data_IF_555353359925
#
_entry.id   IF_555353359925
#
_cell.length_a   1.000
_cell.length_b   1.000
_cell.length_c   1.000
_cell.angle_alpha   90.00
_cell.angle_beta   90.00
_cell.angle_gamma   90.00
#
_symmetry.space_group_name_H-M   'P 1'
#
loop_
_entity.id
_entity.type
_entity.pdbx_description
1 polymer ?
#
# COMPACT_ATOMS: atom_id res chain seq x y z
N UNK A 1 -8.41 -0.75 25.11
CA UNK A 1 -8.21 0.27 24.74
C UNK A 1 -6.77 -0.49 24.63
N UNK A 2 -5.66 -0.50 23.64
CA UNK A 2 -4.41 -0.86 23.30
C UNK A 2 -4.13 0.60 23.79
N UNK A 3 -3.04 1.31 24.36
CA UNK A 3 -1.99 2.54 24.51
C UNK A 3 -1.63 2.17 23.36
N UNK A 4 -1.77 3.42 22.26
CA UNK A 4 -0.63 3.33 21.18
C UNK A 4 0.83 3.50 21.63
N UNK A 5 1.82 2.96 21.58
CA UNK A 5 3.71 2.47 21.85
C UNK A 5 3.51 3.83 21.71
N UNK A 6 3.28 4.81 20.88
CA UNK A 6 4.11 5.95 20.56
C UNK A 6 3.28 7.49 21.74
N UNK A 7 2.69 7.13 22.24
CA UNK A 7 2.32 7.73 23.46
C UNK A 7 3.41 8.32 24.38
N UNK A 8 4.37 7.24 24.74
CA UNK A 8 5.60 7.54 25.50
C UNK A 8 6.65 8.04 24.67
N UNK A 9 6.43 8.74 23.78
CA UNK A 9 7.78 9.57 22.94
C UNK A 9 7.67 11.05 23.39
N UNK A 10 8.88 11.58 24.05
CA UNK A 10 8.54 12.83 24.69
C UNK A 10 8.44 13.80 23.54
N UNK A 11 7.10 14.48 24.25
CA UNK A 11 6.59 15.88 23.36
C UNK A 11 7.77 16.92 22.76
N UNK A 12 8.48 16.22 21.62
CA UNK A 12 9.21 17.46 20.92
C UNK A 12 7.88 17.98 20.25
N UNK A 13 8.44 19.69 20.48
CA UNK A 13 8.36 21.04 19.71
C UNK A 13 8.03 21.00 18.48
N UNK A 14 7.54 21.52 17.68
CA UNK A 14 7.32 21.92 16.19
C UNK A 14 9.00 22.17 16.21
N UNK A 15 9.55 23.19 16.54
CA UNK A 15 11.01 24.23 16.59
C UNK A 15 12.17 22.97 17.46
N UNK A 16 11.95 22.17 18.58
CA UNK A 16 12.86 21.56 18.82
C UNK A 16 13.26 20.42 17.65
N UNK A 17 12.18 19.89 16.96
CA UNK A 17 12.27 19.39 15.67
C UNK A 17 13.18 19.37 14.65
N UNK A 18 12.56 20.88 14.26
CA UNK A 18 13.37 21.45 13.33
C UNK A 18 14.80 21.57 13.74
N UNK A 19 15.10 22.16 15.05
CA UNK A 19 16.56 22.12 15.25
C UNK A 19 17.46 20.68 15.54
N UNK A 20 16.66 19.67 15.91
CA UNK A 20 17.32 18.56 15.54
C UNK A 20 17.70 18.47 13.98
N UNK A 21 16.75 18.04 13.45
CA UNK A 21 17.06 18.40 12.06
C UNK A 21 18.39 18.92 11.08
N UNK A 22 18.63 19.93 11.92
CA UNK A 22 19.61 21.08 11.63
C UNK A 22 21.08 20.83 11.92
N UNK A 23 20.80 19.81 12.85
CA UNK A 23 22.24 19.58 13.76
C UNK A 23 22.87 18.49 12.51
N UNK A 24 24.50 18.83 12.54
CA UNK A 24 25.45 17.75 11.94
C UNK A 24 25.44 16.76 12.82
N UNK A 25 25.38 15.12 12.37
CA UNK A 25 25.56 14.12 12.91
C UNK A 25 26.21 13.98 13.85
N UNK A 26 27.52 14.59 13.90
CA UNK A 26 28.63 15.02 14.83
C UNK A 26 27.91 15.21 16.73
N UNK A 27 26.70 16.18 16.06
CA UNK A 27 26.30 16.66 17.39
C UNK A 27 24.86 16.49 17.62
N UNK A 28 24.74 15.00 17.11
CA UNK A 28 23.45 14.22 17.40
C UNK A 28 23.32 13.26 18.21
N UNK A 29 23.23 13.05 19.72
CA UNK A 29 23.33 12.06 20.83
C UNK A 29 22.78 10.56 20.58
N UNK A 30 21.78 10.61 19.79
CA UNK A 30 21.15 9.67 18.90
C UNK A 30 20.64 9.60 17.99
N UNK A 31 21.19 9.13 17.07
CA UNK A 31 20.39 8.75 15.49
C UNK A 31 18.97 8.57 15.36
N UNK A 32 18.42 8.36 16.13
CA UNK A 32 17.13 7.84 16.18
C UNK A 32 16.55 9.07 16.71
N UNK A 33 16.82 9.94 17.03
CA UNK A 33 15.96 11.37 17.49
C UNK A 33 15.85 12.19 15.99
N UNK A 34 16.57 12.06 14.79
CA UNK A 34 15.90 12.15 13.68
C UNK A 34 15.05 11.50 13.07
N UNK A 35 14.91 10.40 13.26
CA UNK A 35 13.50 9.51 13.17
C UNK A 35 12.16 10.49 13.55
N UNK A 36 12.23 10.38 15.02
CA UNK A 36 11.86 11.33 16.07
C UNK A 36 11.12 12.68 15.37
N UNK A 37 12.22 13.49 14.95
CA UNK A 37 11.91 14.79 14.88
C UNK A 37 11.07 14.47 13.51
N UNK A 38 11.23 13.69 12.51
CA UNK A 38 10.80 13.97 11.79
C UNK A 38 9.52 13.04 11.23
N UNK A 39 9.18 12.48 12.25
CA UNK A 39 8.27 11.43 12.63
C UNK A 39 6.72 12.88 13.42
N UNK A 40 7.31 13.46 14.04
CA UNK A 40 6.55 14.72 14.84
C UNK A 40 6.27 15.62 13.70
N UNK A 41 6.80 16.78 12.97
CA UNK A 41 7.12 16.96 11.89
C UNK A 41 5.86 16.95 11.04
N UNK A 42 5.58 15.37 10.80
CA UNK A 42 4.72 14.59 10.09
C UNK A 42 2.63 15.59 10.30
N UNK A 43 2.89 16.01 11.19
CA UNK A 43 1.88 16.77 12.26
C UNK A 43 1.53 18.00 11.94
N UNK A 44 3.35 18.55 11.38
CA UNK A 44 3.02 20.50 10.85
C UNK A 44 3.52 20.25 9.03
N UNK A 45 2.21 20.58 8.53
CA UNK A 45 2.34 20.79 7.14
C UNK A 45 2.42 21.94 6.66
N UNK A 46 3.96 22.80 6.83
CA UNK A 46 4.49 24.18 6.52
C UNK A 46 5.27 23.99 5.87
N UNK A 47 5.21 25.14 5.03
CA UNK A 47 6.77 25.40 4.27
C UNK A 47 7.86 25.57 5.08
N UNK A 48 7.97 26.24 6.26
CA UNK A 48 9.24 25.33 7.37
C UNK A 48 9.61 24.47 7.35
N UNK A 49 8.71 23.31 7.54
CA UNK A 49 8.39 21.82 8.12
C UNK A 49 9.51 21.17 6.19
N UNK A 50 8.74 21.42 5.38
CA UNK A 50 9.17 21.40 4.55
C UNK A 50 10.33 21.23 3.64
N UNK A 51 11.02 22.77 3.92
CA UNK A 51 12.44 23.27 3.56
C UNK A 51 13.25 22.40 4.47
N UNK A 52 13.12 22.09 5.72
CA UNK A 52 13.88 21.29 6.57
C UNK A 52 13.98 19.90 6.36
N UNK A 53 13.14 19.57 5.92
CA UNK A 53 13.25 18.09 5.30
C UNK A 53 13.66 17.99 4.05
N UNK A 54 13.17 18.91 3.20
CA UNK A 54 14.48 19.16 2.12
C UNK A 54 15.34 18.99 2.10
N UNK A 55 16.22 20.06 3.02
CA UNK A 55 17.57 19.62 3.44
C UNK A 55 17.89 18.69 3.97
N UNK A 56 17.07 18.16 4.77
CA UNK A 56 17.79 16.83 5.69
C UNK A 56 17.64 15.72 4.55
N UNK A 57 17.17 15.17 3.49
CA UNK A 57 17.08 14.04 2.80
C UNK A 57 18.48 14.47 1.90
N UNK A 58 19.14 15.27 1.45
CA UNK A 58 20.12 15.99 0.81
C UNK A 58 21.53 14.89 1.37
N UNK A 59 21.54 15.14 2.86
CA UNK A 59 22.72 14.86 3.64
C UNK A 59 22.76 12.79 3.65
N UNK A 60 24.05 12.81 3.13
CA UNK A 60 24.18 11.11 3.34
C UNK A 60 25.31 10.70 4.70
N UNK A 61 24.62 9.86 5.16
CA UNK A 61 24.91 9.02 6.37
C UNK A 61 24.51 7.14 6.18
N UNK A 62 25.35 6.91 6.20
CA UNK A 62 25.70 4.86 5.79
C UNK A 62 24.85 4.22 7.36
N UNK A 63 24.43 4.86 8.45
CA UNK A 63 24.08 4.54 9.36
C UNK A 63 22.74 4.35 9.22
N UNK A 64 22.13 2.79 9.93
CA UNK A 64 20.55 2.70 9.40
C UNK A 64 19.77 3.34 10.06
N UNK A 65 19.56 4.37 11.06
CA UNK A 65 19.36 4.80 11.86
C UNK A 65 18.47 6.24 10.89
N UNK A 66 19.78 6.96 10.30
CA UNK A 66 19.65 7.92 9.60
C UNK A 66 19.08 7.37 8.01
N UNK A 67 19.34 6.40 7.88
CA UNK A 67 18.36 6.06 6.47
C UNK A 67 17.20 5.91 6.81
N UNK A 68 16.66 4.67 7.65
CA UNK A 68 15.35 5.24 8.29
C UNK A 68 15.16 6.67 8.43
N UNK A 69 15.41 7.61 9.02
CA UNK A 69 14.69 8.80 8.89
C UNK A 69 14.57 9.26 7.75
N UNK A 70 15.80 9.31 6.38
CA UNK A 70 15.64 9.60 5.31
C UNK A 70 14.33 9.05 4.76
N UNK A 71 14.41 8.11 4.63
CA UNK A 71 13.27 7.44 3.98
C UNK A 71 11.73 7.93 4.84
N UNK A 72 11.52 8.51 6.34
CA UNK A 72 10.51 8.30 6.38
C UNK A 72 10.32 10.54 6.33
N UNK A 73 11.48 10.87 6.08
CA UNK A 73 11.32 12.11 5.65
C UNK A 73 10.82 12.40 4.17
N UNK A 74 11.58 11.37 3.34
CA UNK A 74 10.66 11.35 2.27
C UNK A 74 9.26 11.24 1.53
N UNK A 75 8.68 9.85 2.56
CA UNK A 75 7.30 9.76 3.00
C UNK A 75 6.77 11.09 3.35
N UNK A 76 6.95 12.04 4.41
CA UNK A 76 6.42 13.15 5.14
C UNK A 76 5.93 14.25 4.38
N UNK A 77 7.21 14.14 3.04
CA UNK A 77 7.30 15.31 1.96
C UNK A 77 6.22 14.93 1.09
N UNK A 78 6.04 13.67 1.01
CA UNK A 78 4.85 13.05 -0.28
C UNK A 78 3.54 13.50 0.32
N UNK A 79 3.58 13.02 1.64
CA UNK A 79 2.55 13.19 2.18
C UNK A 79 1.64 14.68 2.23
N UNK A 80 2.33 15.11 2.56
CA UNK A 80 2.18 16.91 2.60
C UNK A 80 2.43 17.26 0.75
N UNK A 81 1.89 16.75 0.12
CA UNK A 81 1.83 17.27 -1.02
C UNK A 81 2.97 18.32 -1.72
N UNK A 82 4.29 17.74 -1.18
CA UNK A 82 5.48 18.87 -1.64
C UNK A 82 5.93 18.49 -2.67
N UNK A 83 5.26 19.31 -4.31
CA UNK A 83 5.67 18.78 -5.86
C UNK A 83 7.13 19.66 -5.47
N UNK A 84 7.61 20.47 -4.76
CA UNK A 84 9.25 21.23 -4.96
C UNK A 84 9.81 19.72 -4.65
N UNK A 85 9.38 18.84 -3.75
CA UNK A 85 10.35 17.92 -3.78
C UNK A 85 10.44 16.54 -4.36
N UNK A 86 10.02 16.67 -5.72
CA UNK A 86 10.09 15.55 -6.92
C UNK A 86 11.77 15.57 -7.26
N UNK A 87 11.79 16.44 -7.87
CA UNK A 87 13.28 16.46 -8.09
C UNK A 87 14.53 16.06 -7.35
N UNK A 88 14.42 16.42 -6.31
CA UNK A 88 15.23 15.82 -5.01
C UNK A 88 15.02 14.38 -4.78
N UNK A 89 13.67 14.10 -4.38
CA UNK A 89 13.36 12.72 -4.21
C UNK A 89 13.54 11.88 -5.40
N UNK A 90 13.88 12.12 -6.77
CA UNK A 90 13.86 11.08 -7.79
C UNK A 90 15.66 10.74 -7.99
N UNK A 91 16.38 11.79 -7.62
CA UNK A 91 17.26 11.30 -7.23
C UNK A 91 17.87 10.30 -6.68
N UNK A 92 17.01 9.95 -5.96
CA UNK A 92 17.51 8.55 -5.10
C UNK A 92 16.93 7.24 -6.16
N UNK A 93 16.33 7.44 -7.25
CA UNK A 93 16.04 6.26 -7.84
C UNK A 93 17.15 5.07 -8.29
N UNK A 94 18.14 5.71 -8.54
CA UNK A 94 18.66 4.53 -8.08
C UNK A 94 20.32 4.01 -7.67
N UNK A 95 19.39 4.30 -6.22
CA UNK A 95 20.11 4.16 -5.20
C UNK A 95 20.22 3.03 -5.00
N UNK A 96 21.54 2.09 -4.14
CA UNK A 96 21.43 0.49 -3.70
C UNK A 96 20.54 0.18 -3.05
N UNK A 97 20.15 1.33 -1.85
CA UNK A 97 19.29 0.32 -0.95
C UNK A 97 17.56 0.39 -1.57
N UNK A 98 17.04 -0.95 -2.11
CA UNK A 98 16.07 -0.98 -2.57
C UNK A 98 14.44 -0.44 -1.61
N UNK A 99 14.95 -0.53 -0.01
CA UNK A 99 13.92 0.28 0.90
C UNK A 99 13.77 1.56 0.47
N UNK A 100 14.87 2.36 -0.40
CA UNK A 100 15.14 4.17 -0.22
C UNK A 100 14.01 3.90 -1.24
N UNK A 101 14.74 3.42 -2.33
CA UNK A 101 13.88 2.93 -4.11
C UNK A 101 11.74 2.91 -3.82
N UNK A 102 11.70 2.13 -2.84
CA UNK A 102 10.38 1.62 -2.72
C UNK A 102 9.80 2.92 -1.97
N UNK A 103 10.61 3.44 -1.50
CA UNK A 103 9.81 4.94 -0.28
C UNK A 103 10.07 5.59 -1.47
N UNK A 104 11.07 6.28 -2.24
CA UNK A 104 10.98 7.57 -3.44
C UNK A 104 9.90 6.72 -4.59
N UNK A 105 9.96 5.52 -5.55
CA UNK A 105 8.74 5.41 -6.25
C UNK A 105 7.06 5.51 -5.64
N UNK A 106 7.20 5.18 -4.42
CA UNK A 106 5.53 5.54 -3.73
C UNK A 106 5.43 7.20 -4.13
N UNK A 107 6.51 7.98 -3.28
CA UNK A 107 6.40 8.95 -2.79
C UNK A 107 6.31 9.88 -4.38
N UNK A 108 6.53 9.42 -5.19
CA UNK A 108 6.73 9.89 -6.86
C UNK A 108 5.37 9.73 -7.04
N UNK A 109 4.70 8.43 -6.78
CA UNK A 109 3.07 8.29 -7.09
C UNK A 109 2.35 9.30 -6.31
N UNK A 110 2.27 9.30 -5.07
CA UNK A 110 1.80 10.03 -4.37
C UNK A 110 1.71 11.50 -4.81
N UNK A 111 2.82 12.38 -5.38
CA UNK A 111 2.82 13.54 -5.89
C UNK A 111 2.49 13.57 -6.81
N UNK A 112 2.05 12.44 -7.75
CA UNK A 112 1.07 12.55 -9.22
C UNK A 112 2.57 13.36 -10.18
N UNK A 113 3.48 12.70 -10.27
CA UNK A 113 5.05 12.95 -10.61
C UNK A 113 4.43 12.98 -12.28
N UNK A 114 4.40 14.33 -13.49
CA UNK A 114 4.10 14.28 -14.57
C UNK A 114 5.87 14.18 -15.41
N UNK A 115 7.27 14.42 -14.33
CA UNK A 115 8.11 14.53 -15.11
C UNK A 115 8.32 13.17 -16.50
N UNK A 116 8.48 13.17 -17.50
CA UNK A 116 8.75 12.17 -18.45
C UNK A 116 10.26 11.38 -18.23
N UNK A 117 11.09 11.74 -17.97
CA UNK A 117 12.32 11.48 -17.24
C UNK A 117 12.53 10.81 -16.53
N UNK A 118 11.74 10.89 -15.10
CA UNK A 118 11.59 10.02 -13.93
C UNK A 118 10.48 9.19 -13.98
N UNK A 119 9.09 9.46 -14.90
CA UNK A 119 8.98 7.91 -15.27
C UNK A 119 9.35 7.31 -16.35
N UNK A 120 10.50 7.30 -16.70
CA UNK A 120 10.84 6.53 -17.67
C UNK A 120 11.79 5.67 -16.86
N UNK A 121 12.73 6.53 -15.96
CA UNK A 121 13.57 5.78 -14.63
C UNK A 121 13.17 4.84 -14.11
N UNK A 122 11.20 4.93 -13.56
CA UNK A 122 10.81 4.01 -12.89
C UNK A 122 10.60 2.85 -13.86
N UNK A 123 10.18 2.85 -15.04
CA UNK A 123 9.62 1.99 -16.10
C UNK A 123 10.39 1.30 -16.43
N UNK A 124 12.34 1.68 -16.35
CA UNK A 124 12.90 0.63 -16.53
C UNK A 124 12.92 -0.65 -14.99
N UNK A 125 12.50 -0.08 -14.10
CA UNK A 125 12.72 -1.13 -13.20
C UNK A 125 11.98 -2.60 -13.19
N UNK A 126 10.66 -2.61 -14.24
CA UNK A 126 10.15 -3.73 -14.65
C UNK A 126 11.31 -4.24 -15.11
N UNK A 127 12.21 -3.99 -15.87
CA UNK A 127 13.19 -4.93 -16.82
C UNK A 127 13.91 -5.29 -15.74
N UNK A 128 14.68 -4.49 -14.70
CA UNK A 128 15.97 -5.22 -13.93
C UNK A 128 15.87 -6.01 -12.90
N UNK A 129 16.70 -6.37 -11.89
CA UNK A 129 16.15 -7.12 -10.89
C UNK A 129 15.56 -6.55 -10.06
N UNK A 130 14.86 -5.30 -10.00
CA UNK A 130 14.07 -4.78 -8.79
C UNK A 130 13.50 -5.62 -8.10
N UNK A 131 13.46 -6.22 -6.87
CA UNK A 131 12.53 -7.10 -6.44
C UNK A 131 11.20 -6.89 -6.09
N UNK A 132 10.57 -5.45 -5.86
CA UNK A 132 9.23 -4.97 -5.67
C UNK A 132 8.32 -4.67 -6.99
N UNK A 133 8.55 -5.33 -7.95
CA UNK A 133 7.87 -4.95 -9.63
C UNK A 133 5.95 -4.52 -9.54
N UNK A 134 6.02 -5.17 -8.30
CA UNK A 134 4.23 -4.51 -7.82
C UNK A 134 4.62 -3.13 -7.57
N UNK A 135 5.15 -2.44 -6.74
CA UNK A 135 4.90 -1.13 -6.41
C UNK A 135 4.89 -0.74 -7.89
N UNK A 136 6.47 -0.90 -8.72
CA UNK A 136 6.44 -0.30 -10.26
C UNK A 136 4.88 -0.44 -10.73
N UNK A 137 4.55 -1.36 -10.97
CA UNK A 137 3.12 -1.63 -11.28
C UNK A 137 1.67 -0.61 -10.82
N UNK A 138 2.04 -0.85 -9.59
CA UNK A 138 0.70 0.48 -9.06
C UNK A 138 1.11 1.62 -9.56
N UNK A 139 2.46 1.99 -9.37
CA UNK A 139 2.91 3.60 -9.42
C UNK A 139 2.56 3.89 -10.70
N UNK A 140 2.72 3.29 -12.18
CA UNK A 140 2.90 3.11 -13.48
C UNK A 140 0.81 3.61 -13.34
N UNK A 141 0.14 2.50 -12.56
CA UNK A 141 -1.23 2.53 -12.84
C UNK A 141 -2.10 3.66 -12.59
N UNK A 142 -1.45 4.04 -11.07
CA UNK A 142 -1.80 5.51 -10.25
C UNK A 142 -1.62 6.94 -11.00
N UNK A 143 -0.27 6.71 -12.07
CA UNK A 143 0.13 7.94 -12.89
C UNK A 143 -0.56 7.81 -14.33
N UNK A 144 -1.41 7.16 -14.49
CA UNK A 144 -2.00 6.99 -16.04
C UNK A 144 -1.19 6.53 -17.17
N UNK A 145 0.43 5.78 -16.80
CA UNK A 145 1.51 5.16 -17.68
C UNK A 145 0.91 4.44 -18.19
N UNK A 146 0.91 4.22 -19.71
CA UNK A 146 0.53 3.07 -20.33
C UNK A 146 1.32 2.65 -21.33
N UNK A 147 2.40 3.45 -21.57
CA UNK A 147 3.80 2.83 -22.19
C UNK A 147 4.29 1.70 -21.97
N UNK A 148 4.35 0.89 -20.98
CA UNK A 148 4.54 -0.28 -20.39
C UNK A 148 3.66 -1.00 -20.44
N UNK A 149 2.37 -1.35 -21.09
CA UNK A 149 1.14 -2.12 -20.95
C UNK A 149 1.36 -3.51 -21.51
N UNK A 150 2.46 -3.67 -22.61
CA UNK A 150 3.00 -4.97 -23.23
C UNK A 150 3.58 -5.59 -21.89
N UNK A 151 4.49 -5.04 -21.52
CA UNK A 151 5.48 -5.61 -20.22
C UNK A 151 4.37 -5.95 -19.19
N UNK A 152 3.78 -5.04 -18.43
CA UNK A 152 2.80 -5.52 -17.72
C UNK A 152 2.01 -6.91 -18.25
N UNK A 153 1.34 -6.76 -19.13
CA UNK A 153 0.61 -8.19 -19.87
C UNK A 153 1.16 -9.23 -19.72
N UNK A 154 2.96 -8.88 -20.16
CA UNK A 154 3.88 -10.53 -19.82
C UNK A 154 4.08 -10.74 -18.45
N UNK A 155 3.55 -10.11 -17.50
CA UNK A 155 4.16 -10.28 -16.12
C UNK A 155 2.96 -10.55 -15.91
N UNK A 156 1.52 -10.43 -16.19
CA UNK A 156 -0.10 -11.12 -15.95
C UNK A 156 0.42 -12.82 -16.03
N UNK A 157 1.04 -12.90 -17.22
CA UNK A 157 1.00 -14.20 -17.69
C UNK A 157 2.18 -15.26 -17.58
N UNK A 158 3.13 -14.88 -16.99
CA UNK A 158 4.24 -15.46 -16.68
C UNK A 158 3.82 -16.29 -15.28
N UNK A 159 4.07 -17.86 -15.58
CA UNK A 159 4.03 -18.52 -14.75
C UNK A 159 5.29 -18.34 -13.37
N UNK A 160 6.27 -17.68 -13.44
CA UNK A 160 7.31 -17.19 -12.35
C UNK A 160 7.08 -16.16 -11.67
N UNK A 161 5.81 -15.13 -11.92
CA UNK A 161 5.37 -14.04 -11.21
C UNK A 161 4.49 -14.25 -10.05
N UNK A 162 5.02 -13.92 -9.14
CA UNK A 162 3.81 -14.17 -8.12
C UNK A 162 2.84 -13.53 -8.10
N UNK A 163 1.75 -14.45 -7.13
CA UNK A 163 0.42 -13.31 -7.28
C UNK A 163 0.38 -12.15 -6.96
N UNK A 164 0.98 -11.67 -6.14
CA UNK A 164 0.94 -10.21 -5.76
C UNK A 164 1.08 -8.83 -7.22
N UNK A 165 2.68 -9.59 -8.20
CA UNK A 165 2.72 -8.88 -9.27
C UNK A 165 1.68 -8.81 -9.89
N UNK A 166 0.96 -10.43 -10.32
CA UNK A 166 -0.07 -10.56 -11.46
C UNK A 166 -1.04 -9.92 -11.25
N UNK A 167 -1.45 -9.62 -9.73
CA UNK A 167 -2.95 -9.04 -9.16
C UNK A 167 -3.04 -7.79 -9.36
N UNK A 168 -1.44 -7.02 -9.45
CA UNK A 168 -0.94 -5.62 -9.78
C UNK A 168 -1.04 -5.69 -11.37
N UNK A 169 -0.61 -6.44 -11.59
CA UNK A 169 -0.93 -5.93 -13.40
C UNK A 169 -2.56 -6.58 -13.60
N UNK A 170 -3.30 -7.24 -13.29
CA UNK A 170 -4.68 -7.38 -14.01
C UNK A 170 -5.30 -6.09 -13.43
N UNK A 171 -4.96 -5.70 -12.48
CA UNK A 171 -5.74 -3.40 -12.02
C UNK A 171 -4.89 -2.90 -12.61
N UNK A 172 -3.92 -3.13 -13.30
CA UNK A 172 -3.62 -2.35 -13.88
C UNK A 172 -4.08 -2.25 -15.82
N UNK A 173 -4.04 -3.61 -15.93
CA UNK A 173 -4.90 -3.64 -17.40
C UNK A 173 -6.09 -3.16 -17.65
N UNK A 174 -7.03 -3.76 -16.51
CA UNK A 174 -8.23 -2.88 -16.43
C UNK A 174 -8.43 -1.55 -16.63
N UNK A 175 -7.27 -0.79 -15.67
CA UNK A 175 -7.64 0.62 -15.18
C UNK A 175 -7.26 1.51 -16.81
N UNK A 176 -6.07 0.97 -17.46
CA UNK A 176 -5.45 1.21 -17.98
C UNK A 176 -5.62 0.91 -19.98
N UNK A 177 -5.79 0.28 -19.80
CA UNK A 177 -5.71 -0.96 -21.25
C UNK A 177 -7.77 -1.26 -21.17
N UNK A 178 -8.09 -0.94 -19.87
CA UNK A 178 -9.92 -1.68 -20.23
C UNK A 178 -10.08 -3.06 -20.79
N UNK A 179 -9.23 -4.25 -20.14
CA UNK A 179 -9.32 -5.37 -20.59
C UNK A 179 -9.80 -5.83 -18.97
N UNK A 180 -11.22 -5.86 -19.06
CA UNK A 180 -12.02 -6.40 -17.93
C UNK A 180 -12.70 -7.56 -17.63
N UNK A 181 -12.16 -7.74 -19.04
CA UNK A 181 -11.71 -9.90 -18.97
C UNK A 181 -11.13 -10.59 -17.59
N UNK A 182 -10.15 -9.63 -17.20
CA UNK A 182 -9.31 -9.94 -16.20
C UNK A 182 -10.18 -9.67 -15.07
N UNK A 183 -10.84 -8.72 -14.64
CA UNK A 183 -11.72 -8.60 -13.16
C UNK A 183 -11.67 -10.45 -13.08
N UNK A 184 -12.22 -11.13 -14.24
CA UNK A 184 -13.00 -13.10 -13.21
C UNK A 184 -11.46 -13.58 -12.88
N UNK A 185 -10.20 -13.19 -13.09
CA UNK A 185 -8.75 -13.46 -12.81
C UNK A 185 -8.21 -12.59 -11.49
N UNK A 186 -8.69 -11.66 -11.28
CA UNK A 186 -8.75 -10.68 -10.14
C UNK A 186 -9.42 -11.20 -8.96
N UNK A 187 -10.72 -11.63 -9.36
CA UNK A 187 -11.77 -11.53 -8.34
C UNK A 187 -11.29 -13.30 -7.71
N UNK A 188 -10.59 -14.07 -8.36
CA UNK A 188 -9.83 -15.41 -7.87
C UNK A 188 -9.02 -15.05 -6.90
N UNK A 189 -8.26 -14.05 -6.71
CA UNK A 189 -7.46 -13.60 -5.98
C UNK A 189 -7.89 -13.50 -4.18
N UNK A 190 -9.21 -13.36 -4.68
CA UNK A 190 -9.80 -13.00 -3.10
C UNK A 190 -9.54 -14.51 -2.16
N UNK A 191 -9.79 -15.28 -3.17
CA UNK A 191 -9.80 -16.76 -2.49
C UNK A 191 -8.31 -17.71 -2.86
N UNK A 192 -7.55 -16.71 -2.14
CA UNK A 192 -6.13 -17.17 -2.53
C UNK A 192 -5.64 -17.99 -0.91
N UNK A 193 -5.35 -19.23 -0.77
CA UNK A 193 -4.67 -19.11 0.68
C UNK A 193 -3.75 -18.51 1.15
N UNK A 194 -3.12 -17.77 1.08
CA UNK A 194 -2.76 -16.94 2.06
C UNK A 194 -3.62 -15.83 2.11
N UNK A 195 -3.22 -15.03 2.96
CA UNK A 195 -4.05 -14.22 3.30
C UNK A 195 -3.55 -12.74 3.11
N UNK A 196 -1.99 -12.78 3.11
CA UNK A 196 -1.59 -11.58 2.32
C UNK A 196 -1.71 -11.64 0.99
N UNK A 197 -1.95 -12.30 0.30
CA UNK A 197 -1.97 -12.42 -1.21
C UNK A 197 -4.03 -12.05 -1.27
N UNK A 198 -4.61 -12.41 -0.52
CA UNK A 198 -5.53 -11.54 -0.25
C UNK A 198 -6.23 -10.67 0.28
N UNK A 199 -5.19 -10.24 1.11
CA UNK A 199 -5.29 -8.41 1.44
C UNK A 199 -4.54 -7.86 0.34
N UNK A 200 -3.54 -8.33 -0.92
CA UNK A 200 -3.01 -7.40 -2.06
C UNK A 200 -3.82 -7.73 -3.02
N UNK A 201 -4.75 -8.16 -2.93
CA UNK A 201 -6.40 -8.56 -4.58
C UNK A 201 -7.20 -7.58 -3.84
N UNK A 202 -7.40 -7.84 -2.33
CA UNK A 202 -8.33 -5.94 -2.07
C UNK A 202 -7.91 -4.27 -2.60
N UNK A 203 -6.55 -4.42 -2.74
CA UNK A 203 -5.88 -3.30 -3.26
C UNK A 203 -6.03 -3.26 -4.47
N UNK A 204 -5.51 -4.69 -5.35
CA UNK A 204 -5.77 -4.35 -6.53
C UNK A 204 -7.11 -4.38 -7.29
N UNK A 205 -7.87 -4.74 -6.37
CA UNK A 205 -9.24 -4.23 -6.45
C UNK A 205 -9.87 -3.16 -6.68
N UNK A 206 -9.49 -2.52 -5.66
CA UNK A 206 -9.59 -0.76 -5.46
C UNK A 206 -8.74 -0.12 -6.48
N UNK A 207 -7.52 -0.78 -6.93
CA UNK A 207 -6.49 0.15 -7.75
C UNK A 207 -7.64 -0.08 -9.37
N UNK A 208 -8.11 -0.87 -9.67
CA UNK A 208 -8.77 -1.17 -10.57
C UNK A 208 -9.97 -0.30 -10.54
N UNK A 209 -10.54 0.06 -9.44
CA UNK A 209 -11.72 0.69 -9.38
C UNK A 209 -12.82 0.36 -10.08
N UNK A 210 -13.84 -0.87 -10.09
CA UNK A 210 -14.38 -1.01 -10.73
C UNK A 210 -15.68 -2.27 -9.49
N UNK A 211 -17.13 -1.32 -9.20
CA UNK A 211 -17.77 -1.51 -8.62
C UNK A 211 -18.67 -3.37 -8.35
N UNK A 212 -17.97 -4.01 -9.55
CA UNK A 212 -18.86 -5.09 -10.37
C UNK A 212 -17.82 -6.29 -9.41
N UNK A 213 -17.16 -6.29 -8.73
CA UNK A 213 -16.49 -7.09 -7.91
C UNK A 213 -16.76 -6.69 -5.92
N UNK A 214 -17.46 -5.91 -5.90
CA UNK A 214 -18.43 -5.54 -4.65
C UNK A 214 -19.24 -7.25 -4.23
N UNK A 215 -19.58 -7.98 -4.73
CA UNK A 215 -20.57 -9.46 -4.35
C UNK A 215 -19.72 -10.27 -4.19
N UNK A 216 -18.22 -10.22 -5.15
CA UNK A 216 -17.61 -11.34 -4.65
C UNK A 216 -16.55 -11.14 -3.20
N UNK A 217 -16.32 -9.67 -2.93
CA UNK A 217 -15.49 -9.49 -2.07
C UNK A 217 -16.35 -9.25 -0.74
N UNK A 218 -17.42 -8.89 -0.61
CA UNK A 218 -18.09 -9.28 0.23
C UNK A 218 -18.18 -10.82 1.16
N UNK A 219 -18.49 -11.69 0.02
CA UNK A 219 -18.45 -13.02 0.52
C UNK A 219 -16.64 -13.53 0.74
N UNK A 220 -15.77 -13.17 0.46
CA UNK A 220 -14.29 -13.69 0.77
C UNK A 220 -13.76 -13.13 2.27
N UNK A 221 -13.11 -14.56 2.14
CA UNK A 221 -12.87 -14.23 3.77
C UNK A 221 -12.44 -13.44 4.10
N UNK A 222 -12.01 -12.60 4.45
CA UNK A 222 -11.20 -11.15 4.32
C UNK A 222 -11.93 -10.62 6.18
N UNK A 223 -11.19 -9.93 6.96
CA UNK A 223 -11.97 -8.93 7.69
C UNK A 223 -12.48 -7.94 7.77
N UNK A 224 -14.00 -7.79 8.10
CA UNK A 224 -14.95 -7.10 8.01
C UNK A 224 -14.30 -5.64 7.93
N UNK A 225 -13.02 -4.69 8.45
CA UNK A 225 -12.65 -3.72 8.51
C UNK A 225 -11.99 -3.75 6.89
N UNK A 226 -11.65 -4.55 6.32
CA UNK A 226 -10.96 -4.67 4.97
C UNK A 226 -12.20 -4.55 4.00
N UNK A 227 -13.08 -4.81 3.49
CA UNK A 227 -13.95 -5.28 2.96
C UNK A 227 -15.14 -3.72 3.11
N UNK A 228 -15.32 -2.96 3.87
CA UNK A 228 -15.47 -1.74 4.52
C UNK A 228 -14.48 -0.59 3.93
N UNK A 229 -13.36 -0.36 3.69
CA UNK A 229 -12.52 0.15 3.31
C UNK A 229 -12.71 0.01 1.66
N UNK A 230 -12.77 -1.27 1.50
CA UNK A 230 -12.91 -1.71 -0.24
C UNK A 230 -13.88 -0.80 -0.60
N UNK A 231 -15.25 -0.97 -0.11
CA UNK A 231 -16.51 -0.48 -0.32
C UNK A 231 -16.61 1.02 -0.22
N UNK A 232 -15.81 1.61 0.41
CA UNK A 232 -15.75 3.49 0.78
C UNK A 232 -14.63 3.48 -0.17
N UNK A 233 -13.84 2.87 -0.45
CA UNK A 233 -13.05 3.68 -1.55
C UNK A 233 -13.11 2.97 -2.87
N UNK A 234 -14.12 2.26 -3.31
CA UNK A 234 -14.62 2.05 -4.60
C UNK A 234 -15.86 2.66 -4.74
N UNK A 235 -16.84 2.91 -3.55
CA UNK A 235 -17.76 4.09 -3.74
C UNK A 235 -17.27 5.79 -4.00
N UNK A 236 -16.71 6.37 -3.50
CA UNK A 236 -15.88 7.25 -3.61
C UNK A 236 -15.57 7.57 -5.39
N UNK A 237 -14.90 6.61 -5.58
CA UNK A 237 -14.60 6.29 -6.86
C UNK A 237 -15.12 6.82 -8.35
N UNK A 238 -16.51 6.06 -8.09
CA UNK A 238 -17.48 6.01 -9.10
C UNK A 238 -18.37 6.89 -8.60
N UNK A 239 -19.05 7.91 -9.67
CA UNK A 239 -20.36 8.49 -9.47
C UNK A 239 -21.40 7.70 -10.24
N UNK A 240 -20.84 6.74 -10.93
CA UNK A 240 -21.92 5.98 -11.57
C UNK A 240 -22.71 5.20 -11.08
N UNK A 241 -23.78 5.16 -10.57
CA UNK A 241 -25.28 4.13 -10.42
C UNK A 241 -24.85 2.81 -11.29
N UNK A 242 -24.08 1.45 -10.53
CA UNK A 242 -24.57 0.83 -10.58
C UNK A 242 -25.74 0.33 -10.47
N UNK A 243 -26.96 0.07 -11.71
CA UNK A 243 -28.14 -0.33 -11.30
C UNK A 243 -28.28 -1.49 -10.42
N UNK A 244 -27.91 -2.44 -10.07
CA UNK A 244 -27.57 -3.77 -9.73
C UNK A 244 -26.79 -3.80 -8.36
N UNK A 245 -26.28 -2.82 -7.70
CA UNK A 245 -25.42 -2.85 -6.89
C UNK A 245 -25.93 -1.75 -5.57
N UNK A 246 -26.83 -2.22 -4.57
CA UNK A 246 -27.07 -1.40 -4.00
C UNK A 246 -26.16 -1.65 -2.48
N UNK A 247 -25.53 -0.01 -2.36
CA UNK A 247 -24.22 0.12 -0.97
C UNK A 247 -24.72 -0.62 -0.02
N UNK A 248 -26.04 -0.20 0.95
CA UNK A 248 -26.72 -0.01 1.97
C UNK A 248 -26.79 -1.98 2.39
N UNK A 249 -27.30 -2.65 1.31
CA UNK A 249 -27.21 -3.69 1.42
C UNK A 249 -25.85 -4.55 1.16
N UNK A 250 -24.82 -4.27 0.91
CA UNK A 250 -23.19 -4.18 0.63
C UNK A 250 -22.17 -4.20 2.39
N UNK A 251 -23.05 -3.29 2.81
CA UNK A 251 -22.94 -2.69 4.37
C UNK A 251 -23.47 -3.29 5.33
N UNK A 252 -24.58 -3.59 5.07
CA UNK A 252 -25.34 -4.58 6.15
C UNK A 252 -24.99 -6.18 5.77
N UNK A 253 -24.37 -6.28 4.77
CA UNK A 253 -23.71 -7.96 4.41
C UNK A 253 -22.65 -7.81 5.20
N UNK A 254 -21.90 -6.88 5.59
CA UNK A 254 -20.16 -6.74 6.06
C UNK A 254 -20.71 -6.28 7.70
N UNK A 255 -21.70 -5.59 7.93
CA UNK A 255 -22.11 -5.55 9.58
C UNK A 255 -22.56 -6.95 10.17
N UNK A 256 -23.34 -7.63 9.59
CA UNK A 256 -24.12 -8.60 9.95
C UNK A 256 -23.32 -10.19 9.86
N UNK A 257 -21.71 -9.75 8.96
CA UNK A 257 -21.21 -10.91 8.51
C UNK A 257 -21.48 -12.52 9.17
N UNK A 258 -22.57 -12.69 8.78
CA UNK A 258 -23.13 -14.07 8.22
C UNK A 258 -21.98 -14.97 8.35
N UNK A 259 -21.14 -16.05 8.82
CA UNK A 259 -20.22 -17.10 8.17
C UNK A 259 -20.83 -18.08 7.11
N UNK A 260 -22.15 -18.08 7.31
CA UNK A 260 -22.89 -18.76 6.17
C UNK A 260 -22.58 -18.75 4.85
N UNK A 261 -22.29 -17.26 4.55
CA UNK A 261 -22.59 -16.46 3.80
C UNK A 261 -20.79 -16.23 2.87
N UNK A 262 -19.89 -16.76 3.65
CA UNK A 262 -18.46 -16.52 3.59
C UNK A 262 -18.11 -17.40 2.25
N UNK A 263 -17.58 -17.15 1.34
CA UNK A 263 -16.72 -18.39 0.53
C UNK A 263 -15.77 -19.02 1.18
N UNK A 264 -15.86 -19.57 2.71
CA UNK A 264 -14.31 -20.19 2.77
C UNK A 264 -13.42 -21.27 2.18
N UNK A 265 -12.12 -21.59 1.99
CA UNK A 265 -11.63 -21.76 1.54
C UNK A 265 -11.22 -23.69 2.31
N UNK A 266 -11.93 -25.04 1.71
CA UNK A 266 -11.91 -25.80 2.04
C UNK A 266 -10.15 -26.16 3.23
N UNK A 267 -10.20 -26.55 4.30
CA UNK A 267 -9.17 -26.82 5.18
C UNK A 267 -9.81 -28.11 5.73
N UNK A 268 -9.62 -29.66 5.27
CA UNK A 268 -9.27 -30.44 6.01
C UNK A 268 -9.83 -30.14 7.27
N UNK A 269 -10.52 -30.10 8.16
CA UNK A 269 -10.49 -29.84 9.43
C UNK A 269 -11.62 -30.93 10.23
N UNK A 270 -12.24 -32.18 9.13
CA UNK A 270 -12.98 -32.93 9.98
C UNK A 270 -12.66 -33.60 10.99
N UNK A 271 -11.65 -33.78 12.14
CA UNK A 271 -11.21 -34.35 13.09
C UNK A 271 -10.71 -33.57 14.37
N UNK A 272 -10.56 -32.23 14.03
CA UNK A 272 -10.29 -31.43 15.14
C UNK A 272 -11.23 -30.82 15.98
N UNK A 273 -10.79 -31.30 17.37
CA UNK A 273 -11.48 -31.32 18.78
C UNK A 273 -11.99 -29.92 18.84
N UNK A 274 -13.14 -29.91 19.76
CA UNK A 274 -13.84 -28.24 20.50
C UNK A 274 -12.99 -27.29 20.66
N UNK A 275 -11.82 -27.87 21.44
CA UNK A 275 -10.79 -27.10 21.70
C UNK A 275 -10.09 -25.71 20.70
N UNK A 276 -9.60 -26.73 19.59
CA UNK A 276 -9.05 -26.15 18.46
C UNK A 276 -9.98 -25.14 17.87
N UNK A 277 -11.29 -25.36 17.55
CA UNK A 277 -11.78 -24.41 17.08
C UNK A 277 -11.97 -23.28 17.86
N UNK A 278 -12.44 -23.71 18.88
CA UNK A 278 -12.59 -22.18 19.88
C UNK A 278 -10.93 -21.58 19.43
N UNK A 279 -9.77 -21.84 19.76
CA UNK A 279 -8.45 -21.22 19.28
C UNK A 279 -8.85 -20.92 18.02
N UNK A 280 -9.09 -21.25 16.92
CA UNK A 280 -9.27 -20.80 15.83
C UNK A 280 -10.09 -19.97 15.22
N UNK A 281 -11.17 -19.66 16.42
CA UNK A 281 -11.67 -18.36 16.51
C UNK A 281 -11.12 -17.11 16.59
N UNK A 282 -10.48 -17.11 16.80
CA UNK A 282 -9.47 -16.00 17.45
C UNK A 282 -7.75 -15.89 16.28
N UNK A 283 -7.79 -16.99 15.52
CA UNK A 283 -6.68 -16.49 14.10
C UNK A 283 -7.00 -15.62 13.74
N UNK A 284 -5.78 -14.94 13.47
CA UNK A 284 -5.67 -13.97 12.50
C UNK A 284 -5.94 -14.16 11.40
N UNK A 285 -6.07 -15.16 10.44
CA UNK A 285 -6.81 -15.18 9.22
C UNK A 285 -7.94 -15.78 9.56
N UNK A 286 -8.92 -14.56 8.83
CA UNK A 286 -10.62 -14.44 8.88
C UNK A 286 -10.99 -15.73 8.18
N UNK A 287 -10.19 -16.91 7.23
CA UNK A 287 -10.43 -17.78 6.46
C UNK A 287 -10.78 -19.01 7.66
N UNK A 288 -9.55 -19.04 8.52
CA UNK A 288 -9.75 -20.09 9.93
C UNK A 288 -10.48 -19.51 10.84
N UNK A 289 -11.28 -18.38 11.17
CA UNK A 289 -11.92 -17.95 11.91
C UNK A 289 -13.20 -18.51 11.38
N UNK A 290 -13.88 -18.11 9.92
CA UNK A 290 -15.47 -18.44 9.51
C UNK A 290 -15.44 -19.72 9.25
N UNK A 291 -14.42 -20.92 9.17
CA UNK A 291 -14.38 -22.20 9.51
C UNK A 291 -14.63 -22.60 10.90
N UNK A 292 -14.35 -22.15 11.58
CA UNK A 292 -14.38 -22.45 13.33
C UNK A 292 -15.68 -22.39 13.45
N UNK A 293 -17.03 -21.27 12.88
CA UNK A 293 -18.10 -21.21 13.53
C UNK A 293 -19.00 -22.60 13.08
#
# INVERSE_FOLDING_TARGET
MQSNPFNNLPKINKIDAINILRRPISEVKLLADYYKAVFHLANFPCEESEVVLLDFIKHDCEKLEYKIAKRKAIEVLANFGCKKAIQAIAEFLENDDDYLVETVIWSLAKLKCKDIDIINKICSKLYNQFNNKRLVIQTLTNLGVRKEIDMIRSLSRDKKSSNRVKGASFAALIKLAGEEDKLTDLKKFLRLSNQNDRHCAVQDIINAGHLSVLPDLIKAPLSPSFKLQAIDSLWINEVVFCENINLFNCIDSVVFDDPRDIDTLEVNNFNKGISFLIEQLFHTDFNSCYQSI
#
